data_IF_261811574976
#
_entry.id   IF_261811574976
#
_cell.length_a   1.000
_cell.length_b   1.000
_cell.length_c   1.000
_cell.angle_alpha   90.00
_cell.angle_beta   90.00
_cell.angle_gamma   90.00
#
_symmetry.space_group_name_H-M   'P 1'
#
loop_
_entity.id
_entity.type
_entity.pdbx_description
1 polymer ?
#
# COMPACT_ATOMS: atom_id res chain seq x y z
N UNK A 1 16.50 7.95 -0.23
CA UNK A 1 15.70 7.62 0.77
C UNK A 1 14.96 6.18 0.94
N UNK A 2 15.01 5.67 1.70
CA UNK A 2 13.67 4.61 1.73
C UNK A 2 12.89 5.10 3.18
N UNK A 3 11.90 5.18 2.51
CA UNK A 3 10.45 5.41 2.97
C UNK A 3 9.31 4.20 3.12
N UNK A 4 9.12 4.34 3.90
CA UNK A 4 7.86 3.24 4.76
C UNK A 4 6.61 4.02 4.59
N UNK A 5 5.89 3.15 3.95
CA UNK A 5 4.32 4.22 4.57
C UNK A 5 3.77 2.65 5.14
N UNK A 6 2.81 2.96 5.82
CA UNK A 6 2.15 2.07 6.82
C UNK A 6 1.21 2.21 7.88
N UNK A 7 0.31 1.36 8.21
CA UNK A 7 -0.56 1.21 8.97
C UNK A 7 -0.36 0.05 10.15
N UNK A 8 0.57 -0.23 9.96
CA UNK A 8 0.93 -1.45 10.92
C UNK A 8 1.33 -0.79 12.48
N UNK A 9 1.37 -1.36 13.21
CA UNK A 9 1.76 -1.02 15.02
C UNK A 9 2.41 -1.95 15.54
N UNK A 10 3.46 -1.38 16.78
CA UNK A 10 3.98 -2.00 17.78
C UNK A 10 5.25 -2.80 16.95
N UNK A 11 5.04 -4.26 17.31
CA UNK A 11 6.27 -4.64 17.19
C UNK A 11 6.74 -5.07 15.61
N UNK A 12 5.29 -4.98 14.97
CA UNK A 12 5.78 -5.58 13.45
C UNK A 12 6.13 -4.17 12.47
N UNK A 13 5.82 -3.21 12.87
CA UNK A 13 6.52 -2.08 12.32
C UNK A 13 7.57 -1.65 13.02
N UNK A 14 8.21 -1.76 13.92
CA UNK A 14 9.74 -1.61 14.90
C UNK A 14 10.21 -2.82 13.52
N UNK A 15 9.90 -4.12 13.71
CA UNK A 15 10.84 -4.37 13.09
C UNK A 15 11.12 -4.72 11.52
N UNK A 16 9.60 -3.71 10.89
CA UNK A 16 10.24 -3.62 9.38
C UNK A 16 10.76 -2.21 9.52
N UNK A 17 10.62 -1.33 10.11
CA UNK A 17 11.44 -0.41 10.34
C UNK A 17 13.11 -0.46 10.37
N UNK A 18 13.30 -1.41 11.76
CA UNK A 18 14.50 -1.44 12.30
C UNK A 18 15.69 -2.37 10.87
N UNK A 19 14.99 -3.66 10.50
CA UNK A 19 15.28 -4.37 9.39
C UNK A 19 15.96 -3.89 8.27
N UNK A 20 14.73 -3.07 7.60
CA UNK A 20 15.58 -2.39 6.54
C UNK A 20 16.27 -0.99 6.48
N UNK A 21 16.04 -0.75 7.54
CA UNK A 21 17.08 0.23 7.15
C UNK A 21 15.95 1.60 7.03
N UNK A 22 14.93 1.94 7.41
CA UNK A 22 13.92 2.83 6.88
C UNK A 22 14.47 4.13 6.77
N UNK A 23 14.42 5.27 6.23
CA UNK A 23 14.92 6.54 6.52
C UNK A 23 13.70 7.51 7.29
N UNK A 24 12.68 7.51 6.09
CA UNK A 24 11.46 7.70 6.68
C UNK A 24 10.18 7.20 6.51
N UNK A 25 9.27 8.01 7.48
CA UNK A 25 7.83 6.84 7.70
C UNK A 25 6.95 7.80 7.68
N UNK A 26 5.92 7.07 6.66
CA UNK A 26 5.01 7.29 6.91
C UNK A 26 3.75 7.18 6.95
N UNK A 27 2.58 7.07 8.66
CA UNK A 27 1.97 7.04 8.91
C UNK A 27 0.40 6.62 8.37
N UNK A 28 -0.17 5.81 7.83
CA UNK A 28 -1.74 6.09 6.91
C UNK A 28 -2.88 5.32 7.85
N UNK A 29 -3.73 6.41 8.75
CA UNK A 29 -4.45 6.05 9.50
C UNK A 29 -6.11 6.38 9.27
N UNK A 30 -7.34 5.61 9.55
CA UNK A 30 -8.72 5.78 9.50
C UNK A 30 -9.24 6.99 10.36
N UNK A 31 -8.29 6.24 12.01
CA UNK A 31 -8.70 7.22 13.23
C UNK A 31 -7.73 7.90 13.25
N UNK A 32 -8.51 8.81 14.57
CA UNK A 32 -7.31 9.24 15.40
C UNK A 32 -6.85 8.46 16.29
N UNK A 33 -5.29 7.97 16.13
CA UNK A 33 -4.41 6.94 17.22
C UNK A 33 -3.79 7.85 18.13
N UNK A 34 -3.57 8.11 19.62
CA UNK A 34 -3.13 8.86 20.05
C UNK A 34 -1.26 8.20 20.32
N UNK A 35 -0.99 7.03 20.14
CA UNK A 35 0.32 6.39 20.14
C UNK A 35 1.10 5.98 19.35
N UNK A 36 1.70 7.20 19.08
CA UNK A 36 3.03 6.96 17.63
C UNK A 36 4.55 7.35 18.42
N UNK A 37 4.77 6.36 19.15
CA UNK A 37 5.85 6.64 19.97
C UNK A 37 7.40 5.88 19.04
N UNK A 38 7.02 6.17 17.88
CA UNK A 38 8.12 5.62 16.78
C UNK A 38 8.70 6.96 16.28
N UNK A 39 7.76 7.82 16.09
CA UNK A 39 8.30 9.70 15.34
C UNK A 39 9.32 9.91 16.11
N UNK A 40 9.18 9.37 17.35
CA UNK A 40 10.92 9.61 18.07
C UNK A 40 12.49 9.56 17.38
N UNK A 41 12.06 8.33 16.78
CA UNK A 41 13.26 7.40 15.70
C UNK A 41 13.38 7.73 14.87
N UNK A 42 12.10 7.85 14.03
CA UNK A 42 12.25 8.15 12.69
C UNK A 42 11.81 9.48 12.24
N UNK A 43 11.78 10.13 10.74
CA UNK A 43 11.61 11.02 10.44
C UNK A 43 9.76 11.18 9.77
N UNK A 44 9.46 11.31 10.72
CA UNK A 44 8.20 11.36 9.48
C UNK A 44 7.09 12.21 9.65
N UNK A 45 5.89 11.61 9.23
CA UNK A 45 4.32 12.32 9.04
C UNK A 45 3.03 11.36 8.99
N UNK A 46 2.21 11.85 9.88
CA UNK A 46 1.02 11.28 9.61
C UNK A 46 -0.08 11.80 8.85
N UNK A 47 -0.44 10.94 7.89
CA UNK A 47 -1.86 10.99 7.16
C UNK A 47 -3.10 10.17 7.32
N UNK A 48 -4.30 11.46 7.56
CA UNK A 48 -5.02 10.46 7.29
C UNK A 48 -5.81 10.69 6.04
N UNK A 49 -7.15 9.55 6.26
CA UNK A 49 -7.99 8.97 4.98
C UNK A 49 -9.10 9.30 5.96
N UNK A 50 -9.75 10.44 5.69
CA UNK A 50 -11.10 10.56 6.29
C UNK A 50 -12.40 10.57 5.18
N UNK A 51 -12.19 9.36 4.81
CA UNK A 51 -13.68 9.17 3.67
C UNK A 51 -13.85 7.81 3.92
N UNK A 52 -14.88 7.07 3.99
CA UNK A 52 -15.63 5.75 3.59
C UNK A 52 -15.70 5.36 2.32
N UNK A 53 -15.19 6.20 1.43
CA UNK A 53 -15.27 5.85 0.26
C UNK A 53 -13.87 4.51 -0.40
N UNK A 54 -13.79 3.56 -0.46
CA UNK A 54 -12.81 2.77 -0.75
C UNK A 54 -12.01 3.41 -1.68
N UNK A 55 -12.68 3.88 -3.17
CA UNK A 55 -12.22 4.07 -4.36
C UNK A 55 -10.99 5.86 -4.02
N UNK A 56 -12.11 6.42 -3.47
CA UNK A 56 -10.99 7.66 -2.48
C UNK A 56 -9.85 7.50 -1.72
N UNK A 57 -10.28 6.87 -0.88
CA UNK A 57 -9.48 6.01 -0.17
C UNK A 57 -7.28 5.58 -0.45
N UNK A 58 -8.08 4.80 -1.62
CA UNK A 58 -7.03 4.33 -2.66
C UNK A 58 -6.63 5.01 -3.44
N UNK A 59 -7.18 5.94 -3.81
CA UNK A 59 -6.60 6.94 -5.10
C UNK A 59 -6.07 7.88 -3.73
N UNK A 60 -6.25 8.67 -2.99
CA UNK A 60 -5.10 9.41 -1.99
C UNK A 60 -4.03 8.51 -1.28
N UNK A 61 -4.16 7.43 -1.12
CA UNK A 61 -3.09 6.31 -0.89
C UNK A 61 -2.11 6.01 -2.14
N UNK A 62 -2.38 5.97 -3.26
CA UNK A 62 -1.95 6.16 -4.58
C UNK A 62 -0.82 7.28 -4.60
N UNK A 63 -1.72 8.27 -4.63
CA UNK A 63 -0.84 9.82 -4.49
C UNK A 63 0.31 9.92 -3.37
N UNK A 64 -0.20 9.23 -2.18
CA UNK A 64 0.71 9.29 -1.08
C UNK A 64 2.27 8.34 -1.76
N UNK A 65 2.27 7.19 -2.10
CA UNK A 65 3.12 6.65 -2.61
C UNK A 65 3.77 7.08 -3.95
N UNK A 66 3.16 8.17 -5.10
CA UNK A 66 3.64 8.52 -5.82
C UNK A 66 4.26 9.96 -5.41
N UNK A 67 4.57 10.43 -4.56
CA UNK A 67 4.93 11.41 -4.35
C UNK A 67 6.11 11.25 -3.76
N UNK A 68 6.09 10.10 -2.90
CA UNK A 68 6.98 9.58 -2.02
C UNK A 68 8.46 8.92 -2.97
N UNK A 69 7.50 8.22 -3.81
CA UNK A 69 8.30 7.65 -4.99
C UNK A 69 9.77 8.64 -6.09
N UNK A 70 9.19 10.08 -6.02
CA UNK A 70 9.97 11.10 -6.39
C UNK A 70 11.12 11.00 -5.48
N UNK A 71 10.82 10.57 -3.95
CA UNK A 71 12.56 11.11 -3.50
C UNK A 71 13.12 9.83 -2.97
N UNK A 72 13.27 8.68 -3.71
CA UNK A 72 13.55 7.52 -3.63
C UNK A 72 12.50 5.73 -3.52
N UNK A 73 13.43 5.13 -3.12
CA UNK A 73 12.42 3.69 -2.85
C UNK A 73 11.36 3.54 -1.50
N UNK A 74 10.56 2.88 -2.16
CA UNK A 74 9.40 3.17 -1.23
C UNK A 74 8.89 1.41 -1.23
N UNK A 75 8.75 1.51 0.44
CA UNK A 75 8.49 0.40 1.38
C UNK A 75 6.84 0.56 1.80
N UNK A 76 5.97 -0.61 1.42
CA UNK A 76 4.78 -0.47 2.12
C UNK A 76 4.75 -1.55 2.85
N UNK A 77 4.09 -1.15 4.27
CA UNK A 77 3.39 -2.60 5.03
C UNK A 77 2.55 -2.73 5.70
N UNK A 78 2.11 -3.58 5.58
CA UNK A 78 0.31 -3.22 6.22
C UNK A 78 -0.25 -4.27 7.47
N UNK A 79 -0.89 -4.12 7.93
CA UNK A 79 -1.83 -4.87 8.91
C UNK A 79 -3.23 -5.29 8.22
N UNK A 80 -3.88 -6.68 8.67
CA UNK A 80 -5.17 -7.04 8.12
C UNK A 80 -6.33 -5.98 8.25
N UNK A 81 -6.13 -4.79 8.41
CA UNK A 81 -7.50 -4.10 9.06
C UNK A 81 -8.02 -3.68 7.08
N UNK A 82 -9.28 -2.99 7.10
CA UNK A 82 -9.79 -2.38 6.32
C UNK A 82 -9.03 -1.03 5.27
N UNK A 83 -8.29 -0.53 6.11
CA UNK A 83 -7.17 0.31 5.27
C UNK A 83 -5.88 -0.45 4.90
N UNK A 84 -6.01 -1.66 5.72
CA UNK A 84 -4.19 -2.30 5.65
C UNK A 84 -4.66 -2.88 3.92
N UNK A 85 -5.69 -3.27 3.76
CA UNK A 85 -6.25 -3.94 2.43
C UNK A 85 -6.22 -3.01 1.25
N UNK A 86 -6.68 -2.08 1.77
CA UNK A 86 -6.12 -0.53 0.28
C UNK A 86 -4.93 -0.39 0.02
N UNK A 87 -4.28 -0.24 1.25
CA UNK A 87 -2.96 0.59 1.37
C UNK A 87 -2.07 -1.42 0.37
N UNK A 88 -2.36 -1.98 0.82
CA UNK A 88 -1.53 -3.50 -0.01
C UNK A 88 -1.85 -3.33 -1.85
N UNK A 89 -3.34 -3.25 -1.94
CA UNK A 89 -3.66 -3.08 -3.51
C UNK A 89 -2.78 -1.85 -3.80
N UNK A 90 -3.22 -0.54 -3.26
CA UNK A 90 -2.31 0.88 -4.18
C UNK A 90 -0.71 0.52 -4.40
N UNK A 91 -0.05 -0.03 -3.13
CA UNK A 91 1.10 -0.69 -3.49
C UNK A 91 1.85 -1.51 -4.53
N UNK A 92 0.61 -2.41 -4.54
CA UNK A 92 0.83 -3.52 -5.81
C UNK A 92 0.69 -2.60 -7.13
N UNK A 93 -0.16 -1.67 -7.51
CA UNK A 93 -1.21 -0.89 -8.60
C UNK A 93 0.43 -0.24 -8.86
N UNK A 94 0.87 0.38 -7.99
CA UNK A 94 2.26 2.01 -7.91
C UNK A 94 3.58 1.17 -8.15
N UNK A 95 3.36 -0.39 -8.01
CA UNK A 95 4.92 -0.98 -7.97
C UNK A 95 6.31 -0.52 -6.88
N UNK A 96 5.84 -0.80 -6.09
CA UNK A 96 6.62 0.04 -4.93
C UNK A 96 8.26 -1.20 -4.99
N UNK A 97 8.74 -1.05 -4.06
CA UNK A 97 10.54 -1.71 -3.83
C UNK A 97 10.04 -2.68 -2.79
N UNK A 98 8.93 -2.61 -1.84
CA UNK A 98 9.45 -4.15 -1.14
C UNK A 98 7.76 -3.69 -0.61
N UNK A 99 7.06 -4.66 -0.16
CA UNK A 99 5.28 -4.91 0.19
C UNK A 99 5.76 -6.09 2.16
N UNK A 100 5.39 -5.72 2.78
CA UNK A 100 5.26 -6.44 4.10
C UNK A 100 3.77 -6.36 4.57
N UNK A 101 3.66 -7.46 5.61
CA UNK A 101 2.26 -7.77 5.87
C UNK A 101 2.83 -8.04 7.07
N UNK A 102 1.86 -8.06 8.28
CA UNK A 102 2.12 -8.57 9.41
C UNK A 102 1.02 -9.63 9.92
N UNK A 103 2.20 -10.61 9.83
CA UNK A 103 0.85 -11.86 10.31
C UNK A 103 1.59 -12.76 12.00
N UNK A 104 0.57 -13.19 12.66
CA UNK A 104 0.64 -13.08 13.75
C UNK A 104 1.94 -12.83 14.77
N UNK A 105 1.91 -11.20 14.79
CA UNK A 105 3.08 -10.67 15.00
C UNK A 105 4.61 -10.62 14.62
N UNK A 106 4.82 -11.56 13.44
CA UNK A 106 6.00 -11.17 12.67
C UNK A 106 5.21 -10.86 11.27
N UNK A 107 6.74 -9.49 11.22
CA UNK A 107 6.74 -8.79 9.46
C UNK A 107 7.18 -10.25 8.31
N UNK A 108 5.92 -10.14 7.25
CA UNK A 108 6.41 -11.24 6.12
C UNK A 108 6.66 -10.28 5.36
N UNK A 109 7.60 -10.17 4.40
CA UNK A 109 7.58 -9.91 2.93
C UNK A 109 7.16 -10.22 2.09
N UNK A 110 5.97 -9.75 1.44
CA UNK A 110 5.24 -10.69 0.14
C UNK A 110 6.19 -10.62 -0.95
N UNK A 111 6.12 -11.63 -1.97
CA UNK A 111 6.57 -11.47 -3.28
C UNK A 111 5.86 -10.14 -4.33
N UNK A 112 6.31 -9.44 -4.71
CA UNK A 112 5.65 -8.52 -5.34
C UNK A 112 5.44 -9.27 -7.09
N UNK A 113 3.68 -9.32 -6.83
CA UNK A 113 3.23 -9.88 -8.30
C UNK A 113 3.65 -8.49 -9.39
N UNK A 114 4.20 -9.23 -9.71
CA UNK A 114 4.30 -8.91 -11.32
C UNK A 114 3.34 -8.89 -12.58
N UNK A 115 2.15 -7.91 -12.47
CA UNK A 115 0.95 -8.17 -13.32
C UNK A 115 1.64 -7.22 -14.35
N UNK A 116 1.83 -8.44 -15.02
CA UNK A 116 2.83 -8.16 -16.53
C UNK A 116 1.42 -8.36 -17.74
N UNK A 117 0.43 -7.39 -17.71
CA UNK A 117 -0.68 -7.43 -18.49
C UNK A 117 -0.47 -6.37 -19.29
N UNK A 118 -0.28 -6.74 -21.34
CA UNK A 118 -0.05 -5.68 -21.81
C UNK A 118 -1.19 -4.79 -22.04
N UNK A 119 -1.04 -3.63 -22.84
CA UNK A 119 -1.96 -2.38 -22.79
C UNK A 119 -3.14 -3.05 -23.32
N UNK A 120 -2.98 -4.02 -24.31
CA UNK A 120 -4.16 -4.94 -25.15
C UNK A 120 -5.06 -5.56 -24.15
N UNK A 121 -4.71 -6.26 -23.17
CA UNK A 121 -5.47 -6.89 -22.25
C UNK A 121 -5.78 -6.41 -21.07
N UNK A 122 -5.35 -5.26 -20.77
CA UNK A 122 -5.93 -4.37 -20.17
C UNK A 122 -7.18 -4.16 -20.46
N UNK A 123 -6.75 -3.13 -22.05
CA UNK A 123 -8.24 -2.75 -22.64
C UNK A 123 -9.44 -4.20 -22.85
N UNK A 124 -8.98 -5.05 -23.15
CA UNK A 124 -9.82 -6.31 -22.74
C UNK A 124 -10.72 -6.44 -21.57
N UNK A 125 -10.03 -6.02 -20.23
CA UNK A 125 -10.34 -6.33 -19.39
C UNK A 125 -11.43 -4.99 -18.93
N UNK A 126 -11.20 -3.74 -19.09
CA UNK A 126 -11.80 -2.78 -19.20
C UNK A 126 -13.21 -2.69 -20.04
N UNK A 127 -13.21 -3.27 -21.33
CA UNK A 127 -14.59 -3.56 -22.30
C UNK A 127 -15.35 -4.76 -21.66
N UNK A 128 -14.26 -5.27 -20.75
CA UNK A 128 -15.18 -7.10 -20.04
C UNK A 128 -16.40 -5.99 -19.06
N UNK A 129 -15.61 -5.42 -18.17
CA UNK A 129 -15.92 -4.57 -17.21
C UNK A 129 -17.33 -3.74 -17.52
N UNK A 130 -16.99 -2.89 -18.94
CA UNK A 130 -18.04 -1.58 -18.99
C UNK A 130 -19.18 -2.61 -19.64
N UNK A 131 -19.15 -3.67 -20.14
CA UNK A 131 -20.27 -4.71 -20.55
C UNK A 131 -20.63 -5.32 -19.60
N UNK A 132 -19.93 -5.53 -18.68
CA UNK A 132 -20.41 -6.84 -17.47
C UNK A 132 -20.39 -8.27 -18.16
N UNK A 133 -19.35 -8.38 -19.18
CA UNK A 133 -19.48 -9.59 -20.16
C UNK A 133 -18.22 -10.47 -18.98
N UNK A 134 -18.04 -11.62 -18.83
CA UNK A 134 -17.45 -12.88 -19.35
C UNK A 134 -16.36 -12.85 -20.32
N UNK A 135 -15.02 -13.22 -19.94
CA UNK A 135 -14.23 -13.70 -21.06
C UNK A 135 -14.95 -14.61 -22.28
N UNK A 136 -15.90 -15.61 -21.77
CA UNK A 136 -16.35 -16.00 -22.51
C UNK A 136 -17.26 -15.56 -23.23
N UNK A 137 -17.98 -14.69 -23.29
CA UNK A 137 -18.94 -13.70 -23.84
C UNK A 137 -18.36 -12.98 -25.59
N UNK A 138 -17.36 -12.76 -24.96
CA UNK A 138 -16.46 -11.86 -26.56
C UNK A 138 -16.45 -13.41 -27.36
N UNK A 139 -16.26 -14.62 -27.05
CA UNK A 139 -15.51 -15.44 -28.27
C UNK A 139 -17.11 -16.00 -28.79
N UNK A 140 -18.18 -15.45 -28.54
CA UNK A 140 -19.68 -15.40 -28.97
C UNK A 140 -20.11 -14.17 -30.40
#
# INVERSE_FOLDING_TARGET
MKTLITNLRGRCLFDVTMRNKIDGLILVQSEKFDDLSLEKFVKGGLIKIETEDPLKACAKISEIIKGAKKHGKVYVAYNGDDLGGLLSFAAFKEGVDAIFTCFRETSVRLPIPRLDISDSKLKILEVLEDQNLTAIEIAK
#
